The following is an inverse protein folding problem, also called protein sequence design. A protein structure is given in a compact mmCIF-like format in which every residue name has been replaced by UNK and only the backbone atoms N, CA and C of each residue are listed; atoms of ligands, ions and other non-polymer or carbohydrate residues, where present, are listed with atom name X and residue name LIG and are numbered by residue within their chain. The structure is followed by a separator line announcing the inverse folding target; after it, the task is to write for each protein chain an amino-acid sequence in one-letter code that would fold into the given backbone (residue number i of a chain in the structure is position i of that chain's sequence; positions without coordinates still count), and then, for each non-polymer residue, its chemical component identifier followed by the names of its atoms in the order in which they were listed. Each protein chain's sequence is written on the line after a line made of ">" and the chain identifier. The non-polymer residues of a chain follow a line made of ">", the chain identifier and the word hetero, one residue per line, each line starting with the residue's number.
data_IF_904369371563
#
_entry.id   IF_904369371563
#
_cell.length_a   1.000
_cell.length_b   1.000
_cell.length_c   1.000
_cell.angle_alpha   90.00
_cell.angle_beta   90.00
_cell.angle_gamma   90.00
#
_symmetry.space_group_name_H-M   'P 1'
#
loop_
_entity.id
_entity.type
_entity.pdbx_description
1 polymer ?
#
# COMPACT_ATOMS: atom_id res chain seq x y z
N UNK A 1 6.24 11.56 -26.57
CA UNK A 1 7.13 9.66 -26.84
C UNK A 1 8.48 10.16 -26.93
N UNK A 2 9.00 10.36 -25.96
CA UNK A 2 11.10 10.35 -26.33
C UNK A 2 11.32 9.32 -26.86
N UNK A 3 11.73 10.14 -27.65
CA UNK A 3 12.84 8.89 -28.90
C UNK A 3 13.68 8.07 -28.37
N UNK A 4 13.16 6.86 -28.17
CA UNK A 4 14.63 5.67 -27.88
C UNK A 4 14.73 4.99 -26.82
N UNK A 5 13.93 5.72 -25.43
CA UNK A 5 14.11 5.34 -24.32
C UNK A 5 13.44 4.34 -23.87
N UNK A 6 14.04 3.17 -23.31
CA UNK A 6 13.41 1.63 -22.47
C UNK A 6 12.70 1.69 -21.18
N UNK A 7 11.18 2.25 -20.94
CA UNK A 7 10.88 2.07 -19.96
C UNK A 7 11.04 1.25 -18.87
N UNK A 8 11.61 0.18 -19.67
CA UNK A 8 12.00 -0.89 -18.51
C UNK A 8 13.57 -0.42 -17.26
N UNK A 9 14.00 -0.28 -18.35
CA UNK A 9 15.61 0.05 -18.30
C UNK A 9 15.27 1.46 -17.12
N UNK A 10 14.75 2.79 -17.60
CA UNK A 10 14.54 3.59 -17.01
C UNK A 10 14.06 3.32 -15.58
N UNK A 11 12.85 2.30 -15.33
CA UNK A 11 12.14 1.88 -14.25
C UNK A 11 13.08 1.24 -13.05
N UNK A 12 13.92 0.09 -13.89
CA UNK A 12 15.11 -0.22 -12.84
C UNK A 12 15.91 0.52 -12.01
N UNK A 13 16.19 1.44 -13.06
CA UNK A 13 17.45 2.57 -12.14
C UNK A 13 16.66 3.52 -11.18
N UNK A 14 14.98 3.90 -11.52
CA UNK A 14 14.40 4.38 -10.70
C UNK A 14 13.76 3.78 -8.93
N UNK A 15 14.19 2.45 -9.31
CA UNK A 15 13.68 1.47 -8.50
C UNK A 15 14.56 1.01 -7.31
N UNK A 16 15.94 0.96 -7.73
CA UNK A 16 16.96 0.64 -7.09
C UNK A 16 17.58 -0.76 -7.35
N UNK A 17 17.02 -1.72 -8.21
CA UNK A 17 17.59 -3.13 -8.69
C UNK A 17 17.07 -4.23 -7.57
N UNK A 18 16.19 -4.18 -6.85
CA UNK A 18 15.57 -4.94 -6.37
C UNK A 18 14.22 -5.31 -6.27
N UNK A 19 13.87 -5.19 -7.42
CA UNK A 19 12.26 -5.44 -7.81
C UNK A 19 12.46 -5.60 -8.89
N UNK A 20 12.02 -7.07 -9.21
CA UNK A 20 11.72 -7.57 -10.78
C UNK A 20 10.18 -7.59 -11.26
N UNK A 21 10.35 -6.76 -12.27
CA UNK A 21 9.30 -6.25 -13.11
C UNK A 21 8.64 -7.68 -14.07
N UNK A 22 7.50 -7.88 -13.79
CA UNK A 22 7.32 -9.15 -14.74
C UNK A 22 7.62 -8.96 -15.97
N UNK A 23 8.11 -10.09 -17.01
CA UNK A 23 8.06 -9.35 -18.39
C UNK A 23 7.03 -9.38 -19.15
N UNK A 24 5.69 -9.55 -18.38
CA UNK A 24 4.63 -9.41 -19.62
C UNK A 24 4.33 -8.11 -19.33
N UNK A 25 4.38 -6.85 -18.94
CA UNK A 25 4.03 -5.88 -18.74
C UNK A 25 4.64 -4.70 -19.61
N UNK A 26 3.26 -4.35 -20.26
CA UNK A 26 3.81 -3.56 -21.72
C UNK A 26 4.64 -2.12 -21.17
N UNK A 27 5.21 -1.80 -22.58
CA UNK A 27 5.56 -0.57 -22.31
C UNK A 27 5.05 0.60 -22.07
N UNK A 28 3.83 1.04 -22.33
CA UNK A 28 2.89 1.98 -22.03
C UNK A 28 2.60 1.67 -20.30
N UNK A 29 2.06 0.73 -19.66
CA UNK A 29 1.65 0.29 -18.43
C UNK A 29 3.51 0.46 -17.70
N UNK A 30 4.33 0.32 -18.11
CA UNK A 30 5.62 0.97 -17.51
C UNK A 30 5.91 2.61 -17.65
N UNK A 31 5.38 3.09 -18.31
CA UNK A 31 5.39 4.56 -18.69
C UNK A 31 4.23 5.06 -18.09
N UNK A 32 3.35 4.66 -17.49
CA UNK A 32 2.20 5.30 -16.83
C UNK A 32 3.07 5.18 -15.22
N UNK A 33 3.76 3.83 -14.91
CA UNK A 33 4.27 3.63 -13.31
C UNK A 33 5.35 4.49 -13.25
N UNK A 34 6.30 5.03 -14.21
CA UNK A 34 7.06 6.18 -14.20
C UNK A 34 6.44 7.32 -14.18
N UNK A 35 5.72 7.95 -14.72
CA UNK A 35 4.74 9.27 -14.79
C UNK A 35 4.23 8.93 -13.27
N UNK A 36 3.81 8.28 -12.56
CA UNK A 36 2.97 8.08 -11.46
C UNK A 36 4.28 8.24 -10.64
N UNK A 37 5.35 7.87 -10.28
CA UNK A 37 6.46 7.95 -9.66
C UNK A 37 6.90 9.28 -9.60
N UNK A 38 7.18 9.59 -10.74
CA UNK A 38 7.26 11.13 -11.17
C UNK A 38 6.42 12.15 -10.68
N UNK A 39 5.36 11.89 -10.82
CA UNK A 39 4.18 12.62 -10.76
C UNK A 39 3.64 12.57 -9.43
N UNK A 40 4.32 11.92 -8.31
CA UNK A 40 3.79 11.58 -6.83
C UNK A 40 3.52 12.88 -5.94
N UNK A 41 2.56 13.14 -5.40
CA UNK A 41 2.75 14.83 -4.71
C UNK A 41 3.17 14.36 -3.88
N UNK A 42 4.47 15.70 -2.84
CA UNK A 42 5.36 15.55 -2.04
C UNK A 42 4.78 14.95 -0.60
N UNK A 43 6.03 13.01 -0.63
CA UNK A 43 4.98 12.64 0.73
C UNK A 43 5.07 13.94 2.21
N UNK A 44 3.97 13.62 2.79
CA UNK A 44 3.19 14.25 4.01
C UNK A 44 4.87 14.57 5.18
N UNK A 45 5.43 15.79 4.97
CA UNK A 45 6.17 15.50 6.22
C UNK A 45 5.24 15.45 8.12
N UNK A 46 5.74 15.09 8.59
CA UNK A 46 5.69 14.85 9.84
C UNK A 46 5.37 15.85 10.56
N UNK A 47 4.16 16.97 11.23
CA UNK A 47 4.32 18.00 12.12
C UNK A 47 5.30 17.84 13.56
N UNK A 48 6.10 18.36 13.10
CA UNK A 48 7.03 18.60 14.91
C UNK A 48 6.20 18.93 16.17
N UNK A 49 5.16 19.67 16.16
CA UNK A 49 4.53 19.98 17.33
C UNK A 49 3.46 18.88 17.76
N UNK A 50 3.02 17.74 17.29
CA UNK A 50 2.14 17.16 17.31
C UNK A 50 2.46 15.67 17.62
N UNK A 51 2.56 15.01 19.06
CA UNK A 51 3.42 13.61 19.37
C UNK A 51 2.67 12.99 20.61
N UNK A 52 1.96 13.65 20.96
CA UNK A 52 1.50 13.30 22.30
C UNK A 52 -0.16 12.36 22.08
N UNK A 53 -0.52 11.84 23.07
CA UNK A 53 -2.07 11.25 23.16
C UNK A 53 -2.25 12.49 23.48
N UNK A 54 -1.90 13.47 24.52
CA UNK A 54 -2.96 14.50 24.89
C UNK A 54 -3.84 15.78 23.29
N UNK A 55 -1.93 15.44 22.13
CA UNK A 55 -2.45 16.46 21.00
C UNK A 55 -3.16 15.99 20.37
N UNK A 56 -3.46 14.41 20.09
CA UNK A 56 -4.54 13.82 19.33
C UNK A 56 -5.97 14.07 20.08
N UNK A 57 -5.98 13.91 21.14
CA UNK A 57 -7.31 14.21 21.95
C UNK A 57 -7.90 15.46 21.75
N UNK A 58 -7.08 16.64 22.03
CA UNK A 58 -6.99 18.26 21.47
C UNK A 58 -7.65 18.44 20.23
N UNK A 59 -6.82 17.31 19.10
CA UNK A 59 -7.43 17.62 18.12
C UNK A 59 -8.43 17.02 17.94
N UNK A 60 -9.03 15.88 18.38
CA UNK A 60 -10.59 15.15 17.32
C UNK A 60 -11.39 16.13 18.62
N UNK A 61 -11.13 16.69 20.02
CA UNK A 61 -11.74 17.80 20.15
C UNK A 61 -12.19 19.10 19.17
N UNK A 62 -11.18 19.91 18.74
CA UNK A 62 -11.17 20.69 18.51
C UNK A 62 -11.57 20.66 16.77
N UNK A 63 -11.61 19.90 15.94
CA UNK A 63 -12.02 19.63 15.00
C UNK A 63 -13.51 19.32 14.50
N UNK A 64 -14.27 20.03 13.60
CA UNK A 64 -15.30 19.83 13.02
C UNK A 64 -15.42 19.04 11.88
N UNK A 65 -14.39 18.83 11.44
CA UNK A 65 -14.08 18.44 10.21
C UNK A 65 -13.18 16.92 9.73
N UNK A 66 -13.75 15.75 10.42
CA UNK A 66 -12.58 14.77 10.44
C UNK A 66 -13.03 13.65 9.43
N UNK A 67 -12.23 13.01 8.45
CA UNK A 67 -12.02 12.20 7.51
C UNK A 67 -11.36 11.02 8.54
N UNK A 68 -11.88 9.65 8.38
CA UNK A 68 -11.90 8.50 9.19
C UNK A 68 -11.63 7.54 8.17
N UNK A 69 -10.06 6.89 7.80
CA UNK A 69 -9.78 6.04 6.48
C UNK A 69 -9.72 4.64 7.91
N UNK A 70 -10.47 3.98 7.63
CA UNK A 70 -10.57 2.35 8.23
C UNK A 70 -10.21 1.09 7.31
N UNK A 71 -9.37 0.11 8.01
CA UNK A 71 -9.53 -1.03 7.25
C UNK A 71 -10.24 -2.23 7.66
N UNK A 72 -9.80 -3.47 7.65
CA UNK A 72 -10.66 -4.35 8.18
C UNK A 72 -10.58 -4.96 9.72
N UNK A 73 -9.32 -3.91 10.57
CA UNK A 73 -9.06 -4.24 11.93
C UNK A 73 -10.30 -3.44 12.51
N UNK A 74 -11.00 -2.28 11.82
CA UNK A 74 -12.07 -2.39 12.92
C UNK A 74 -13.65 -3.23 12.81
N UNK A 75 -14.00 -4.26 12.27
CA UNK A 75 -14.54 -5.15 11.91
C UNK A 75 -13.96 -6.32 12.59
N UNK A 76 -12.81 -6.70 13.43
CA UNK A 76 -12.20 -7.73 14.17
C UNK A 76 -12.95 -8.20 15.33
N UNK A 77 -13.73 -7.15 16.13
CA UNK A 77 -14.06 -7.24 17.55
C UNK A 77 -15.52 -7.73 17.19
N UNK A 78 -16.05 -7.71 16.23
CA UNK A 78 -17.05 -8.41 15.31
C UNK A 78 -17.69 -9.80 15.06
N UNK A 79 -16.25 -10.25 15.19
CA UNK A 79 -16.13 -11.43 14.53
C UNK A 79 -15.53 -11.67 12.98
N UNK A 80 -15.48 -10.70 12.16
CA UNK A 80 -15.35 -10.74 11.07
C UNK A 80 -13.16 -10.61 11.20
N UNK A 81 -12.80 -11.86 10.81
CA UNK A 81 -11.54 -11.79 10.97
C UNK A 81 -10.74 -10.94 10.01
N UNK A 82 -9.75 -9.93 9.80
CA UNK A 82 -9.06 -9.25 9.09
C UNK A 82 -8.01 -10.08 9.01
N UNK A 83 -7.40 -9.87 7.41
CA UNK A 83 -6.30 -11.04 6.58
C UNK A 83 -5.09 -11.22 7.45
N UNK A 84 -4.86 -10.07 8.22
CA UNK A 84 -3.32 -9.94 8.84
C UNK A 84 -3.07 -10.21 9.86
N UNK A 85 -4.11 -10.31 10.92
CA UNK A 85 -3.51 -11.06 12.13
C UNK A 85 -3.37 -12.52 12.76
N UNK A 86 -2.87 -12.58 13.94
CA UNK A 86 -2.21 -14.15 14.12
C UNK A 86 -3.44 -15.23 13.70
N UNK A 87 -4.87 -14.67 13.79
CA UNK A 87 -5.74 -15.89 13.50
C UNK A 87 -6.62 -15.23 12.39
N UNK A 88 -6.22 -14.45 11.56
CA UNK A 88 -6.81 -13.90 10.35
C UNK A 88 -6.64 -15.22 8.90
N UNK A 89 -7.10 -14.35 8.22
CA UNK A 89 -7.77 -15.04 6.95
C UNK A 89 -6.33 -15.86 6.54
N UNK A 90 -5.09 -14.97 6.36
CA UNK A 90 -4.01 -15.51 5.86
C UNK A 90 -3.15 -16.84 6.71
N UNK A 91 -3.47 -16.60 8.08
CA UNK A 91 -2.77 -17.99 8.49
C UNK A 91 -3.43 -19.01 8.83
N UNK A 92 -4.80 -19.23 8.62
CA UNK A 92 -6.03 -20.43 7.81
C UNK A 92 -5.70 -20.93 6.60
N UNK A 93 -5.72 -20.00 5.71
CA UNK A 93 -5.35 -20.44 4.12
C UNK A 93 -4.07 -20.97 4.42
N UNK A 94 -2.41 -20.57 5.06
CA UNK A 94 -1.03 -21.25 5.16
C UNK A 94 -1.28 -22.73 5.44
N UNK A 95 -2.58 -22.96 6.43
CA UNK A 95 -2.96 -24.36 7.03
C UNK A 95 -3.72 -25.13 6.29
N UNK A 96 -5.07 -24.22 5.69
CA UNK A 96 -6.16 -25.41 4.76
C UNK A 96 -5.55 -25.71 3.03
N UNK A 97 -5.01 -24.36 2.65
CA UNK A 97 -4.63 -24.47 1.61
C UNK A 97 -2.49 -23.90 1.34
N UNK A 98 -1.94 -25.02 1.38
CA UNK A 98 -0.49 -24.68 1.76
C UNK A 98 0.20 -24.75 0.14
N UNK A 99 -0.88 -24.56 -0.76
CA UNK A 99 -0.14 -24.41 -1.94
C UNK A 99 -0.30 -23.15 -2.92
N UNK A 100 -1.10 -22.32 -1.81
CA UNK A 100 -1.27 -21.06 -2.29
C UNK A 100 -0.13 -19.87 -2.49
N UNK A 101 0.69 -19.25 -3.68
CA UNK A 101 1.25 -18.91 -3.79
C UNK A 101 1.04 -17.54 -3.05
N UNK A 102 -0.09 -17.18 -3.03
CA UNK A 102 -0.08 -15.30 -1.90
C UNK A 102 -1.80 -15.53 -1.36
N UNK A 103 -1.97 -15.28 0.03
CA UNK A 103 -2.81 -14.89 0.07
C UNK A 103 -3.75 -13.60 -0.26
N UNK A 104 -3.16 -12.43 -0.75
CA UNK A 104 -4.01 -11.37 -2.02
C UNK A 104 -4.43 -12.13 -3.11
N UNK A 105 -3.95 -13.54 -3.47
CA UNK A 105 -4.81 -13.68 -4.84
C UNK A 105 -6.20 -14.10 -4.27
N UNK A 106 -6.85 -14.13 -2.91
CA UNK A 106 -8.17 -14.21 -2.50
C UNK A 106 -9.06 -13.12 -2.53
N UNK A 107 -8.13 -11.63 -2.67
CA UNK A 107 -8.71 -10.40 -2.70
C UNK A 107 -9.60 -10.31 -3.96
N UNK A 108 -9.58 -11.08 -4.96
CA UNK A 108 -10.52 -11.10 -6.74
C UNK A 108 -11.78 -10.95 -6.67
#
# INVERSE_FOLDING_TARGET
>A
MLIGADPRNLLHHLLMDSTQIPEQVDDLTLWKIIINMMSEPPRRQKLRHINTLTDVVRLIRNSNRIIVLTGAGVSVSCGIPDFRSRDGIYSRLAQDFPDLPDPQVMQL
#
